data_IF_654399988425
#
_entry.id   IF_654399988425
#
_cell.length_a   1.000
_cell.length_b   1.000
_cell.length_c   1.000
_cell.angle_alpha   90.00
_cell.angle_beta   90.00
_cell.angle_gamma   90.00
#
_symmetry.space_group_name_H-M   'P 1'
#
loop_
_entity.id
_entity.type
_entity.pdbx_description
1 polymer ?
#
# COMPACT_ATOMS: atom_id res chain seq x y z
N UNK A 1 0.39 0.70 14.01
CA UNK A 1 0.70 1.12 12.52
C UNK A 1 1.72 -0.49 11.68
N UNK A 2 1.42 0.18 10.59
CA UNK A 2 1.71 -1.98 9.69
C UNK A 2 2.74 -1.33 9.17
N UNK A 3 4.00 -0.73 10.10
CA UNK A 3 5.20 -1.05 9.50
C UNK A 3 6.64 -1.77 10.42
N UNK A 4 5.63 -2.94 11.27
CA UNK A 4 6.53 -3.49 12.38
C UNK A 4 6.05 -4.64 12.34
N UNK A 5 6.59 -6.14 12.46
CA UNK A 5 6.55 -7.15 12.28
C UNK A 5 6.88 -7.49 10.56
N UNK A 6 6.52 -9.16 10.68
CA UNK A 6 7.10 -10.10 9.41
C UNK A 6 6.21 -9.26 8.30
N UNK A 7 6.54 -9.15 7.50
CA UNK A 7 6.52 -8.65 5.86
C UNK A 7 7.13 -9.72 4.58
N UNK A 8 5.92 -9.51 3.57
CA UNK A 8 6.89 -9.75 2.63
C UNK A 8 7.35 -8.35 1.67
N UNK A 9 8.04 -8.30 1.32
CA UNK A 9 8.95 -7.06 1.17
C UNK A 9 8.99 -7.20 -1.02
N UNK A 10 8.96 -6.58 -1.56
CA UNK A 10 9.39 -6.67 -2.93
C UNK A 10 9.94 -5.29 -3.15
N UNK A 11 11.24 -5.16 -4.04
CA UNK A 11 11.91 -4.12 -4.51
C UNK A 11 12.10 -4.76 -6.10
N UNK A 12 11.75 -3.21 -6.54
CA UNK A 12 12.04 -3.19 -7.94
C UNK A 12 13.02 -1.61 -7.95
N UNK A 13 13.86 -1.90 -9.12
CA UNK A 13 14.68 -0.29 -9.48
C UNK A 13 13.97 0.53 -9.92
N UNK A 14 13.19 -0.06 -10.62
CA UNK A 14 12.13 1.74 -11.50
C UNK A 14 11.58 2.06 -10.47
N UNK A 15 11.10 3.60 -10.66
CA UNK A 15 10.25 4.66 -9.72
C UNK A 15 9.63 4.70 -10.39
N UNK A 16 7.92 4.58 -9.45
CA UNK A 16 6.92 4.62 -10.21
C UNK A 16 7.11 6.40 -10.71
N UNK A 17 6.02 6.33 -12.14
CA UNK A 17 5.75 7.77 -12.84
C UNK A 17 4.40 8.27 -11.90
N UNK A 18 4.10 9.45 -12.43
CA UNK A 18 2.93 9.81 -11.71
C UNK A 18 1.59 9.64 -12.29
N UNK A 19 1.42 8.43 -13.34
CA UNK A 19 0.87 7.54 -14.04
C UNK A 19 0.61 6.23 -13.11
N UNK A 20 1.74 5.78 -13.00
CA UNK A 20 1.95 4.78 -12.25
C UNK A 20 1.18 4.77 -10.61
N UNK A 21 1.63 6.23 -9.97
CA UNK A 21 0.66 6.30 -8.99
C UNK A 21 -0.47 6.33 -8.82
N UNK A 22 -1.31 6.84 -10.14
CA UNK A 22 -2.65 6.99 -10.37
C UNK A 22 -3.23 5.84 -10.31
N UNK A 23 -2.55 4.97 -11.18
CA UNK A 23 -3.16 3.56 -11.28
C UNK A 23 -3.53 3.00 -9.94
N UNK A 24 -2.40 2.49 -9.59
CA UNK A 24 -2.08 1.80 -7.85
C UNK A 24 -3.44 2.56 -7.32
N UNK A 25 -3.67 3.80 -6.92
CA UNK A 25 -4.84 4.34 -6.20
C UNK A 25 -6.20 3.72 -6.62
N UNK A 26 -6.52 4.23 -8.02
CA UNK A 26 -7.59 3.79 -8.44
C UNK A 26 -8.13 1.95 -8.34
N UNK A 27 -6.80 1.45 -8.43
CA UNK A 27 -7.05 -0.16 -8.31
C UNK A 27 -7.60 -0.07 -6.95
N UNK A 28 -7.82 0.47 -6.02
CA UNK A 28 -8.12 0.40 -4.32
C UNK A 28 -9.31 1.02 -4.53
N UNK A 29 -10.16 1.66 -5.16
CA UNK A 29 -11.42 2.27 -5.52
C UNK A 29 -11.98 1.62 -6.21
N UNK A 30 -11.60 0.59 -6.55
CA UNK A 30 -12.00 -0.85 -7.59
C UNK A 30 -12.65 -1.95 -6.69
N UNK A 31 -11.85 -1.50 -5.31
CA UNK A 31 -12.42 -2.71 -4.45
C UNK A 31 -14.38 -2.87 -4.11
N UNK A 32 -14.45 -1.89 -4.42
CA UNK A 32 -16.19 -1.57 -5.00
C UNK A 32 -16.99 -1.15 -6.43
N UNK A 33 -17.33 -2.06 -7.21
CA UNK A 33 -18.28 -1.59 -7.92
C UNK A 33 -17.88 -0.83 -9.82
N UNK A 34 -18.65 -1.72 -10.61
CA UNK A 34 -19.23 -1.10 -11.74
C UNK A 34 -17.80 -1.33 -13.07
N UNK A 35 -17.05 -2.32 -13.56
CA UNK A 35 -17.13 -2.48 -14.68
C UNK A 35 -16.28 -4.01 -14.91
N UNK A 36 -16.91 -5.12 -15.13
CA UNK A 36 -16.15 -6.65 -15.32
C UNK A 36 -15.00 -6.34 -16.92
N UNK A 37 -15.13 -5.38 -17.48
CA UNK A 37 -14.64 -5.46 -18.90
C UNK A 37 -13.36 -4.05 -18.38
N UNK A 38 -13.06 -3.36 -17.30
CA UNK A 38 -11.67 -2.83 -17.62
C UNK A 38 -10.93 -3.21 -16.19
N UNK A 39 -10.05 -4.00 -17.06
CA UNK A 39 -8.75 -4.18 -16.20
C UNK A 39 -7.62 -3.51 -16.38
N UNK A 40 -7.79 -2.24 -15.48
CA UNK A 40 -6.42 -1.37 -15.60
C UNK A 40 -5.48 -2.52 -15.76
N UNK A 41 -4.22 -1.66 -16.08
CA UNK A 41 -2.67 -2.34 -15.90
C UNK A 41 -2.19 -3.06 -14.64
N UNK A 42 -3.13 -2.42 -13.61
CA UNK A 42 -2.65 -2.84 -12.42
C UNK A 42 -3.48 -4.36 -11.64
N UNK A 43 -4.30 -4.71 -12.90
CA UNK A 43 -5.37 -5.37 -12.23
C UNK A 43 -5.64 -6.54 -12.19
N UNK A 44 -6.17 -7.44 -11.03
CA UNK A 44 -6.40 -8.92 -10.14
C UNK A 44 -4.95 -9.14 -9.67
N UNK A 45 -3.82 -9.14 -10.25
CA UNK A 45 -2.62 -9.55 -10.00
C UNK A 45 -1.90 -9.25 -7.97
N UNK A 46 -2.40 -7.72 -8.70
CA UNK A 46 -2.59 -6.77 -7.04
C UNK A 46 -3.18 -7.34 -5.99
N UNK A 47 -4.42 -7.80 -6.34
CA UNK A 47 -5.48 -7.95 -5.51
C UNK A 47 -5.21 -8.98 -5.12
N UNK A 48 -4.33 -10.09 -5.44
CA UNK A 48 -3.75 -11.25 -4.61
C UNK A 48 -2.92 -10.95 -3.40
N UNK A 49 -2.59 -10.06 -3.44
CA UNK A 49 -1.86 -9.54 -2.34
C UNK A 49 -2.70 -9.44 -0.68
N UNK A 50 -3.42 -9.17 -0.60
CA UNK A 50 -4.60 -8.65 0.40
C UNK A 50 -4.78 -10.36 0.66
N UNK A 51 -5.17 -11.84 0.05
CA UNK A 51 -5.32 -13.15 1.03
C UNK A 51 -3.94 -12.96 2.06
N UNK A 52 -3.10 -11.93 1.76
CA UNK A 52 -1.81 -12.08 2.91
C UNK A 52 -1.18 -10.99 3.41
N UNK A 53 -2.03 -10.03 3.45
CA UNK A 53 -1.51 -8.35 4.04
C UNK A 53 -2.65 -7.79 4.16
N UNK A 54 -3.24 -6.98 5.31
CA UNK A 54 -4.44 -6.26 5.36
C UNK A 54 -3.70 -4.60 5.14
N UNK A 55 -2.84 -4.10 4.98
CA UNK A 55 -2.35 -3.60 4.33
C UNK A 55 -1.24 -3.10 3.51
N UNK A 56 -1.30 -2.16 2.53
CA UNK A 56 -0.01 -1.78 2.01
C UNK A 56 0.74 -0.39 2.09
N UNK A 57 2.38 -0.98 2.15
CA UNK A 57 3.05 0.51 2.00
C UNK A 57 3.79 0.35 0.80
N UNK A 58 4.01 1.45 0.00
CA UNK A 58 4.80 1.55 -1.25
C UNK A 58 5.62 2.65 -1.07
N UNK A 59 6.61 2.61 -0.84
CA UNK A 59 8.22 4.20 -1.30
C UNK A 59 8.62 3.32 -2.82
N UNK A 60 8.10 5.12 -3.27
CA UNK A 60 9.06 5.38 -4.45
C UNK A 60 9.42 6.84 -4.86
N UNK A 61 10.55 6.80 -5.23
CA UNK A 61 11.22 7.91 -5.51
C UNK A 61 10.88 9.57 -4.36
N UNK A 62 10.21 10.38 -4.36
CA UNK A 62 9.81 11.05 -2.95
C UNK A 62 8.86 11.00 -2.52
N UNK A 63 7.92 10.12 -2.54
CA UNK A 63 7.04 9.60 -2.31
C UNK A 63 6.61 8.35 -1.78
N UNK A 64 5.87 8.06 -0.37
CA UNK A 64 5.08 7.46 0.33
C UNK A 64 3.59 6.88 0.67
N UNK A 65 3.12 5.83 0.04
CA UNK A 65 1.79 5.65 0.17
C UNK A 65 1.76 4.57 1.03
N UNK A 66 0.68 4.68 1.68
CA UNK A 66 0.07 3.94 2.83
C UNK A 66 -1.51 3.98 2.38
N UNK A 67 -1.89 2.22 1.82
CA UNK A 67 -3.38 1.51 1.93
C UNK A 67 -3.50 0.91 2.70
N UNK A 68 -4.76 1.45 3.13
CA UNK A 68 -5.81 0.42 4.09
C UNK A 68 -7.32 0.40 3.69
N UNK A 69 -7.51 -0.93 3.02
CA UNK A 69 -8.75 -1.24 2.57
C UNK A 69 -9.58 -0.88 3.31
N UNK A 70 -9.66 -0.81 5.09
CA UNK A 70 -10.69 -0.98 5.87
C UNK A 70 -10.81 0.43 6.32
N UNK A 71 -10.02 1.11 5.81
CA UNK A 71 -10.63 2.75 6.10
C UNK A 71 -11.89 3.04 5.07
N UNK A 72 -12.83 4.45 5.54
CA UNK A 72 -13.33 4.80 4.18
C UNK A 72 -12.61 4.94 2.81
N UNK A 73 -13.12 5.03 1.81
CA UNK A 73 -12.35 5.61 0.57
C UNK A 73 -11.92 7.25 0.69
N UNK A 74 -12.09 7.91 1.40
CA UNK A 74 -11.34 9.27 1.29
C UNK A 74 -9.96 9.02 1.56
N UNK A 75 -9.99 7.79 2.94
CA UNK A 75 -9.25 7.68 4.03
C UNK A 75 -8.20 6.32 3.32
N UNK A 76 -9.17 5.53 2.31
CA UNK A 76 -8.13 4.18 2.07
C UNK A 76 -6.32 4.41 1.57
N UNK A 77 -6.35 5.58 0.84
CA UNK A 77 -5.03 5.88 0.44
C UNK A 77 -4.23 7.30 0.79
N UNK A 78 -3.52 7.57 1.54
CA UNK A 78 -3.02 8.40 1.84
C UNK A 78 -1.19 8.39 1.88
N UNK A 79 -0.66 9.40 0.40
CA UNK A 79 0.47 9.68 0.47
C UNK A 79 0.90 10.62 1.15
N UNK A 80 2.43 10.60 1.40
CA UNK A 80 3.26 11.70 2.15
C UNK A 80 4.67 11.68 1.46
N UNK A 81 5.26 12.67 1.45
CA UNK A 81 6.84 12.98 0.96
C UNK A 81 7.63 12.46 1.77
N UNK A 82 8.49 11.54 1.25
CA UNK A 82 9.48 10.52 1.67
C UNK A 82 10.15 11.42 2.81
N UNK A 83 10.32 12.51 2.79
CA UNK A 83 11.15 13.25 3.84
C UNK A 83 10.44 13.68 4.96
N UNK A 84 9.07 13.30 4.74
CA UNK A 84 8.15 13.72 6.46
C UNK A 84 7.78 12.28 6.84
N UNK A 85 8.33 10.92 6.41
CA UNK A 85 8.39 9.93 7.01
C UNK A 85 8.81 9.74 8.23
N UNK A 86 9.76 10.49 8.57
CA UNK A 86 10.81 10.42 9.51
C UNK A 86 9.82 10.96 10.95
N UNK A 87 8.11 11.76 11.02
CA UNK A 87 7.42 12.18 11.51
C UNK A 87 6.70 10.87 11.78
N UNK A 88 6.31 10.26 10.78
CA UNK A 88 5.57 9.01 11.48
C UNK A 88 6.06 8.15 11.91
N UNK A 89 7.35 7.63 11.50
CA UNK A 89 8.28 6.65 11.79
C UNK A 89 10.35 6.96 11.74
N UNK A 90 10.86 7.11 13.24
CA UNK A 90 12.07 7.64 13.22
C UNK A 90 12.61 6.89 12.08
N UNK A 91 14.01 7.15 11.95
CA UNK A 91 14.74 6.64 10.90
C UNK A 91 15.49 5.64 11.78
N UNK A 92 15.49 4.43 12.43
CA UNK A 92 16.26 3.69 13.66
C UNK A 92 14.99 2.61 12.95
N UNK A 93 13.97 2.87 12.99
CA UNK A 93 12.63 2.53 13.10
C UNK A 93 12.13 2.06 11.67
N UNK A 94 12.09 3.12 10.44
CA UNK A 94 12.17 2.59 9.32
C UNK A 94 13.40 1.81 8.42
N UNK A 95 14.89 2.00 9.08
CA UNK A 95 15.55 1.09 8.64
C UNK A 95 15.41 -0.72 8.67
N UNK A 96 15.06 -0.48 10.29
CA UNK A 96 14.44 -2.07 10.52
C UNK A 96 13.03 -2.37 9.69
N UNK A 97 12.65 -1.77 9.68
CA UNK A 97 10.57 -1.86 8.82
C UNK A 97 11.09 -2.19 7.20
N UNK A 98 12.24 -2.14 6.77
CA UNK A 98 12.02 -1.64 5.55
C UNK A 98 13.98 -2.37 5.31
N UNK A 99 14.05 -3.66 5.98
CA UNK A 99 15.34 -4.72 6.16
C UNK A 99 16.41 -3.86 5.80
N UNK A 100 16.46 -2.64 5.91
CA UNK A 100 17.88 -1.89 5.27
C UNK A 100 17.82 -1.34 4.24
N UNK A 101 16.69 -1.68 3.71
CA UNK A 101 16.83 -0.99 2.15
C UNK A 101 16.04 0.72 2.14
N UNK A 102 15.75 0.92 3.13
CA UNK A 102 15.31 2.66 3.27
C UNK A 102 16.17 2.97 4.50
N UNK A 103 17.41 3.63 3.78
CA UNK A 103 17.96 4.28 4.89
C UNK A 103 18.10 5.86 5.24
N UNK A 104 18.66 6.08 6.13
CA UNK A 104 18.61 7.63 6.77
C UNK A 104 18.98 8.76 6.00
N UNK A 105 20.05 8.39 4.70
CA UNK A 105 20.17 9.17 3.30
C UNK A 105 19.02 9.47 2.92
N UNK A 106 17.97 8.02 2.50
CA UNK A 106 17.08 8.36 1.28
C UNK A 106 15.90 9.07 2.28
N UNK A 107 15.98 8.93 3.47
CA UNK A 107 14.86 9.45 4.08
C UNK A 107 15.18 11.84 4.41
N UNK A 108 17.07 11.80 4.37
CA UNK A 108 17.18 13.08 4.54
C UNK A 108 17.30 13.73 3.44
N UNK A 109 17.67 13.07 2.10
CA UNK A 109 17.48 13.61 0.99
C UNK A 109 15.82 13.81 0.31
N UNK A 110 14.95 13.15 0.68
CA UNK A 110 13.55 12.91 0.18
C UNK A 110 13.45 12.37 -0.79
N UNK A 111 14.44 11.07 -1.49
CA UNK A 111 14.23 10.60 -2.40
C UNK A 111 14.94 9.01 -1.99
N UNK A 112 13.99 8.30 -2.52
CA UNK A 112 14.64 6.43 -2.84
C UNK A 112 14.58 5.73 -4.33
N UNK A 113 15.67 5.88 -5.08
CA UNK A 113 15.84 5.82 -6.40
C UNK A 113 15.69 4.13 -6.88
N UNK A 114 14.46 3.98 -6.45
CA UNK A 114 13.52 2.82 -6.96
C UNK A 114 11.89 2.25 -6.22
N UNK A 115 11.29 1.19 -6.22
CA UNK A 115 10.18 1.13 -5.49
C UNK A 115 10.44 0.04 -5.06
N UNK A 116 9.70 -0.19 -3.26
CA UNK A 116 10.14 -0.71 -2.28
C UNK A 116 8.26 -0.75 -2.38
N UNK A 117 7.54 -2.44 -2.03
CA UNK A 117 6.89 -2.78 -1.44
C UNK A 117 6.72 -3.17 -0.04
N UNK A 118 5.96 -3.26 0.90
CA UNK A 118 5.95 -3.48 1.92
C UNK A 118 4.75 -4.15 2.01
N UNK A 119 4.22 -5.81 2.63
CA UNK A 119 3.13 -6.29 2.82
C UNK A 119 3.23 -6.59 4.28
N UNK A 120 3.40 -6.36 5.03
CA UNK A 120 2.61 -6.67 6.48
C UNK A 120 1.91 -7.54 6.58
N UNK A 121 2.11 -9.44 6.95
CA UNK A 121 1.49 -10.39 7.32
C UNK A 121 0.34 -10.62 8.36
N UNK A 122 -0.39 -11.24 7.50
CA UNK A 122 -1.81 -10.70 8.54
C UNK A 122 -1.45 -11.88 9.90
N UNK A 123 -1.81 -11.32 10.90
CA UNK A 123 -1.40 -12.26 12.44
C UNK A 123 -2.51 -12.84 12.70
N UNK A 124 -3.53 -11.87 12.69
CA UNK A 124 -5.01 -13.01 12.78
C UNK A 124 -5.98 -12.50 12.36
N UNK A 125 -6.69 -13.46 11.61
CA UNK A 125 -7.95 -12.78 10.98
C UNK A 125 -8.76 -11.96 10.93
N UNK A 126 -8.76 -10.91 9.89
CA UNK A 126 -9.60 -9.69 10.42
C UNK A 126 -10.83 -9.91 9.61
N UNK A 127 -12.11 -9.96 10.36
CA UNK A 127 -13.67 -9.74 9.92
C UNK A 127 -13.55 -8.53 9.40
N UNK A 128 -13.52 -8.19 7.81
CA UNK A 128 -14.18 -7.33 7.42
C UNK A 128 -15.59 -7.46 7.08
N UNK A 129 -15.86 -6.11 7.76
CA UNK A 129 -17.15 -6.23 7.86
C UNK A 129 -18.14 -5.97 6.26
N UNK A 130 -19.00 -6.98 5.52
CA UNK A 130 -19.29 -7.23 4.67
C UNK A 130 -20.58 -6.42 4.99
N UNK A 131 -20.60 -5.03 4.34
CA UNK A 131 -22.06 -4.45 4.11
C UNK A 131 -22.80 -5.63 3.45
N UNK A 132 -23.44 -6.13 4.07
CA UNK A 132 -24.61 -7.19 3.07
C UNK A 132 -25.98 -5.95 2.83
N UNK A 133 -25.68 -5.41 1.69
CA UNK A 133 -27.30 -4.61 0.77
C UNK A 133 -27.97 -5.58 0.74
N UNK A 134 -29.33 -5.50 0.91
CA UNK A 134 -30.60 -6.09 1.05
C UNK A 134 -30.73 -7.11 -0.50
N UNK A 135 -29.72 -6.80 -1.70
CA UNK A 135 -29.85 -7.83 -2.90
C UNK A 135 -28.98 -8.86 -2.69
N UNK A 136 -28.19 -9.07 -1.85
CA UNK A 136 -27.90 -10.75 -1.63
C UNK A 136 -26.38 -10.95 -2.18
N UNK A 137 -25.51 -9.40 -2.48
CA UNK A 137 -24.02 -9.87 -3.31
C UNK A 137 -23.07 -9.43 -2.17
N UNK A 138 -22.76 -10.33 -1.65
CA UNK A 138 -21.74 -10.51 -0.91
C UNK A 138 -20.44 -10.49 -2.10
N UNK A 139 -19.81 -8.64 -1.61
CA UNK A 139 -18.47 -8.60 -2.24
C UNK A 139 -17.30 -8.50 -0.78
N UNK A 140 -16.22 -9.03 -1.16
CA UNK A 140 -15.26 -8.99 -0.09
C UNK A 140 -14.77 -8.06 0.11
N UNK A 141 -14.83 -7.22 1.20
CA UNK A 141 -13.35 -6.43 1.03
C UNK A 141 -11.94 -6.76 0.59
#
# INVERSE_FOLDING_TARGET
MPLIGPSLCLYNNAVFSDEDWHGIRKLSDSIKKNNPLQVGTFGLGFKSIFHCTDTVTIISGGTVLFMDPSEPEDKMCRSLPLASLSQVLPPPACQRAFAHRLTTHHQATGHFPATLFWFPLRQSPRIYRTQCTPQGMCSAC
#
